data_IF_238497200705
#
_entry.id   IF_238497200705
#
_cell.length_a   1.000
_cell.length_b   1.000
_cell.length_c   1.000
_cell.angle_alpha   90.00
_cell.angle_beta   90.00
_cell.angle_gamma   90.00
#
_symmetry.space_group_name_H-M   'P 1'
#
loop_
_entity.id
_entity.type
_entity.pdbx_description
1 polymer ?
#
# COMPACT_ATOMS: atom_id res chain seq x y z
N UNK A 1 22.37 27.33 12.01
CA UNK A 1 23.44 26.62 11.74
C UNK A 1 23.38 24.71 12.37
N UNK A 2 23.34 23.99 11.29
CA UNK A 2 23.30 22.45 12.02
C UNK A 2 24.96 22.38 12.43
N UNK A 3 24.81 22.04 13.50
CA UNK A 3 25.58 21.55 14.71
C UNK A 3 26.57 20.31 13.58
N UNK A 4 27.94 20.43 13.65
CA UNK A 4 28.64 19.56 12.67
C UNK A 4 28.58 17.99 12.64
N UNK A 5 28.54 17.84 14.30
CA UNK A 5 28.37 16.28 14.78
C UNK A 5 27.07 15.48 14.42
N UNK A 6 25.80 16.71 14.11
CA UNK A 6 24.63 16.23 13.67
C UNK A 6 24.58 15.80 11.96
N UNK A 7 25.03 16.67 11.40
CA UNK A 7 25.43 16.15 9.88
C UNK A 7 26.09 15.12 9.92
N UNK A 8 27.00 14.36 10.57
CA UNK A 8 27.58 13.45 10.37
C UNK A 8 27.10 12.09 11.00
N UNK A 9 26.07 12.39 11.67
CA UNK A 9 24.90 11.28 12.31
C UNK A 9 24.01 11.03 11.12
N UNK A 10 23.49 11.55 10.64
CA UNK A 10 22.37 12.22 9.49
C UNK A 10 22.96 11.23 8.23
N UNK A 11 24.22 11.48 7.80
CA UNK A 11 25.01 11.44 6.89
C UNK A 11 25.29 9.91 7.11
N UNK A 12 25.67 9.39 8.27
CA UNK A 12 25.76 7.71 8.43
C UNK A 12 24.32 7.15 8.49
N UNK A 13 23.15 7.35 9.05
CA UNK A 13 21.73 6.79 8.62
C UNK A 13 21.61 6.48 7.90
N UNK A 14 21.62 7.79 6.58
CA UNK A 14 21.31 7.71 5.11
C UNK A 14 21.97 6.92 4.29
N UNK A 15 23.27 6.46 4.81
CA UNK A 15 24.14 5.49 3.82
C UNK A 15 23.88 4.11 4.30
N UNK A 16 23.27 3.82 5.43
CA UNK A 16 22.91 2.68 6.32
C UNK A 16 21.81 2.22 5.42
N UNK A 17 20.70 3.28 5.10
CA UNK A 17 19.76 3.14 4.97
C UNK A 17 19.40 2.52 3.43
N UNK A 18 20.27 3.18 2.96
CA UNK A 18 20.83 2.86 1.04
C UNK A 18 21.69 1.69 1.33
N UNK A 19 22.27 1.26 1.57
CA UNK A 19 23.11 0.13 2.12
C UNK A 19 22.03 -0.81 2.18
N UNK A 20 20.97 -0.95 2.85
CA UNK A 20 19.95 -1.78 3.43
C UNK A 20 18.94 -1.92 2.53
N UNK A 21 18.36 -1.00 1.87
CA UNK A 21 17.57 -0.81 0.71
C UNK A 21 18.35 -1.66 -0.62
N UNK A 22 19.79 -1.26 -0.32
CA UNK A 22 20.20 -2.28 -2.04
C UNK A 22 20.20 -3.32 -1.53
N UNK A 23 20.89 -3.69 -0.02
CA UNK A 23 20.52 -5.19 -0.19
C UNK A 23 19.45 -5.94 -0.08
N UNK A 24 18.10 -5.43 0.25
CA UNK A 24 16.73 -5.78 0.40
C UNK A 24 16.23 -5.66 -1.27
N UNK A 25 16.67 -4.42 -2.36
CA UNK A 25 16.65 -5.11 -3.93
C UNK A 25 17.05 -6.64 -4.42
N UNK A 26 18.24 -6.22 -3.83
CA UNK A 26 19.16 -7.84 -4.33
C UNK A 26 18.81 -8.87 -3.75
N UNK A 27 18.54 -9.09 -2.44
CA UNK A 27 17.85 -9.89 -1.89
C UNK A 27 16.50 -10.30 -2.60
N UNK A 28 15.56 -9.45 -2.90
CA UNK A 28 14.14 -9.48 -3.61
C UNK A 28 14.28 -10.61 -4.82
N UNK A 29 15.70 -9.80 -5.50
CA UNK A 29 15.30 -10.21 -6.96
C UNK A 29 15.65 -11.81 -7.42
N UNK A 30 16.70 -12.15 -6.04
CA UNK A 30 17.35 -13.85 -6.07
C UNK A 30 16.72 -14.65 -5.17
N UNK A 31 15.67 -14.15 -4.29
CA UNK A 31 15.14 -14.98 -3.31
C UNK A 31 13.82 -15.70 -3.87
N UNK A 32 13.09 -16.37 -3.75
CA UNK A 32 11.79 -16.34 -3.88
C UNK A 32 11.66 -18.42 -4.39
N UNK A 33 10.40 -18.90 -4.15
CA UNK A 33 10.30 -20.11 -5.44
C UNK A 33 10.92 -20.75 -6.29
N UNK A 34 11.03 -19.45 -7.31
CA UNK A 34 12.05 -19.67 -8.37
C UNK A 34 13.50 -18.96 -8.14
N UNK A 35 14.28 -19.48 -7.49
CA UNK A 35 15.61 -18.70 -7.08
C UNK A 35 16.15 -18.52 -8.37
N UNK A 36 17.14 -17.57 -8.29
CA UNK A 36 17.61 -16.91 -10.14
C UNK A 36 19.26 -16.43 -9.35
N UNK A 37 20.00 -17.01 -9.96
CA UNK A 37 21.58 -16.62 -9.76
C UNK A 37 22.05 -14.80 -10.43
N UNK A 38 22.45 -14.22 -9.20
CA UNK A 38 23.19 -12.64 -10.23
C UNK A 38 23.46 -13.26 -11.43
N UNK A 39 23.91 -13.70 -12.27
CA UNK A 39 24.31 -14.08 -13.56
C UNK A 39 23.13 -14.49 -14.33
N UNK A 40 22.00 -14.69 -14.18
CA UNK A 40 20.73 -15.32 -14.93
C UNK A 40 20.14 -13.84 -14.94
N UNK A 41 19.50 -12.88 -13.86
CA UNK A 41 19.01 -11.72 -13.47
C UNK A 41 19.65 -10.71 -14.42
N UNK A 42 20.79 -10.74 -14.64
CA UNK A 42 21.69 -9.65 -15.69
C UNK A 42 21.58 -10.09 -17.09
N UNK A 43 21.72 -11.41 -17.30
CA UNK A 43 21.67 -11.99 -18.72
C UNK A 43 19.78 -11.56 -19.06
N UNK A 44 18.85 -11.55 -17.91
CA UNK A 44 17.47 -11.34 -18.55
C UNK A 44 17.54 -9.96 -18.75
N UNK A 45 17.95 -8.99 -17.88
CA UNK A 45 18.02 -7.61 -18.34
C UNK A 45 18.46 -7.14 -19.79
N UNK A 46 19.41 -7.64 -19.67
CA UNK A 46 20.38 -8.07 -21.48
C UNK A 46 19.48 -8.65 -22.43
N UNK A 47 18.31 -9.14 -22.14
CA UNK A 47 17.62 -9.75 -23.16
C UNK A 47 18.01 -10.92 -23.53
N UNK A 48 18.97 -11.51 -22.63
CA UNK A 48 19.71 -12.83 -22.99
C UNK A 48 18.87 -14.05 -21.74
N UNK A 49 18.09 -13.57 -21.78
CA UNK A 49 16.72 -14.49 -20.62
C UNK A 49 16.21 -15.76 -21.11
N UNK A 50 15.87 -16.70 -20.74
CA UNK A 50 15.02 -17.37 -21.30
C UNK A 50 13.62 -17.03 -20.89
N UNK A 51 12.61 -17.48 -21.89
CA UNK A 51 11.15 -17.08 -21.71
C UNK A 51 10.16 -17.26 -19.83
N UNK A 52 11.16 -17.84 -19.10
CA UNK A 52 10.36 -17.65 -17.67
C UNK A 52 11.19 -17.01 -16.66
N UNK A 53 12.31 -16.64 -17.25
CA UNK A 53 13.40 -15.79 -16.49
C UNK A 53 12.98 -14.08 -16.82
N UNK A 54 12.63 -13.69 -18.04
CA UNK A 54 11.93 -12.72 -18.07
C UNK A 54 10.44 -12.91 -17.60
N UNK A 55 9.54 -13.77 -17.79
CA UNK A 55 8.41 -13.64 -17.53
C UNK A 55 8.25 -13.20 -15.70
N UNK A 56 9.06 -14.09 -14.91
CA UNK A 56 9.70 -13.89 -13.34
C UNK A 56 10.14 -12.61 -12.69
N UNK A 57 11.08 -12.11 -13.54
CA UNK A 57 11.89 -11.38 -13.69
C UNK A 57 11.19 -9.79 -13.61
N UNK A 58 10.69 -9.68 -14.69
CA UNK A 58 10.07 -8.54 -15.53
C UNK A 58 8.67 -8.40 -15.30
N UNK A 59 7.77 -9.13 -15.34
CA UNK A 59 6.28 -9.09 -15.58
C UNK A 59 6.27 -9.56 -13.97
N UNK A 60 6.59 -10.35 -12.65
CA UNK A 60 6.52 -10.41 -11.43
C UNK A 60 7.14 -9.67 -10.34
N UNK A 61 8.72 -9.64 -10.72
CA UNK A 61 9.16 -9.39 -9.81
C UNK A 61 9.84 -7.61 -9.46
N UNK A 62 9.49 -7.47 -11.19
CA UNK A 62 10.05 -6.11 -11.01
C UNK A 62 9.05 -4.98 -10.75
N UNK A 63 7.80 -5.26 -11.01
CA UNK A 63 6.40 -4.36 -11.10
C UNK A 63 5.84 -4.68 -9.47
N UNK A 64 6.27 -5.59 -8.60
CA UNK A 64 5.87 -5.55 -7.31
C UNK A 64 7.19 -4.90 -6.72
N UNK A 65 8.35 -5.04 -6.88
CA UNK A 65 9.17 -4.08 -6.28
C UNK A 65 9.25 -2.32 -6.37
N UNK A 66 8.86 -2.05 -7.68
CA UNK A 66 8.70 -0.95 -7.96
C UNK A 66 6.90 -0.04 -7.30
N UNK A 67 6.11 -1.21 -7.06
CA UNK A 67 5.12 -0.92 -5.88
C UNK A 67 5.33 -0.87 -4.83
N UNK A 68 6.44 -1.30 -3.96
CA UNK A 68 6.75 -1.27 -2.73
C UNK A 68 7.65 -0.08 -2.67
N UNK A 69 8.29 0.03 -3.32
CA UNK A 69 9.37 1.19 -3.59
C UNK A 69 8.56 2.62 -3.12
N UNK A 70 7.73 2.63 -4.34
CA UNK A 70 6.76 3.85 -4.58
C UNK A 70 6.26 4.18 -3.41
N UNK A 71 5.57 3.15 -2.73
CA UNK A 71 4.44 3.16 -1.30
C UNK A 71 5.17 3.28 -0.53
N UNK A 72 6.87 3.01 -0.41
CA UNK A 72 7.06 3.36 1.11
C UNK A 72 7.70 4.75 1.00
N UNK A 73 8.25 5.08 -0.59
CA UNK A 73 8.08 6.72 -0.52
C UNK A 73 7.34 7.13 -0.17
N UNK A 74 6.06 7.17 -0.30
CA UNK A 74 5.20 8.17 -0.29
C UNK A 74 4.32 8.00 1.12
N UNK A 75 4.26 6.83 1.68
CA UNK A 75 4.39 6.98 2.91
C UNK A 75 5.07 7.67 4.05
N UNK A 76 6.64 7.27 3.97
CA UNK A 76 7.79 7.92 4.57
C UNK A 76 7.35 9.79 4.18
N UNK A 77 6.70 9.85 2.67
CA UNK A 77 6.65 11.59 2.27
C UNK A 77 5.10 11.82 3.65
N UNK A 78 4.50 10.93 3.24
CA UNK A 78 3.16 11.49 4.41
C UNK A 78 3.38 11.73 5.69
N UNK A 79 4.41 10.85 6.15
CA UNK A 79 4.84 11.08 7.60
C UNK A 79 5.53 12.31 7.86
N UNK A 80 6.18 12.41 7.40
CA UNK A 80 7.45 13.70 7.54
C UNK A 80 6.36 15.04 7.38
N UNK A 81 5.55 15.41 6.17
CA UNK A 81 4.47 16.00 6.18
C UNK A 81 3.61 16.44 7.46
N UNK A 82 2.40 15.24 7.78
CA UNK A 82 1.89 14.66 8.88
C UNK A 82 2.56 15.20 10.23
N UNK A 83 3.90 14.79 10.51
CA UNK A 83 4.47 15.00 11.75
C UNK A 83 4.84 16.85 11.62
N UNK A 84 5.30 17.17 10.72
CA UNK A 84 5.43 18.73 10.34
C UNK A 84 4.57 19.59 10.41
N UNK A 85 3.11 19.29 10.48
CA UNK A 85 1.91 19.66 10.38
C UNK A 85 1.22 19.88 11.77
N UNK A 86 1.53 18.32 12.52
CA UNK A 86 1.02 18.80 14.15
C UNK A 86 2.05 18.92 14.94
N UNK A 87 2.99 19.30 14.81
CA UNK A 87 4.37 19.29 15.07
C UNK A 87 4.70 18.22 16.40
N UNK A 88 4.42 17.03 15.72
CA UNK A 88 4.42 15.81 16.73
C UNK A 88 5.29 14.49 15.93
N UNK A 89 6.18 14.31 16.87
CA UNK A 89 7.41 13.54 16.47
C UNK A 89 5.97 11.70 16.18
N UNK A 90 5.27 11.78 17.25
CA UNK A 90 4.80 10.56 17.26
C UNK A 90 3.19 10.05 16.19
N UNK A 91 3.28 11.52 15.61
CA UNK A 91 2.71 10.94 14.09
C UNK A 91 2.52 10.25 13.10
N UNK A 92 1.15 9.47 12.71
CA UNK A 92 1.42 8.58 11.83
C UNK A 92 0.52 8.56 10.95
N UNK A 93 0.48 8.35 9.53
CA UNK A 93 -0.54 8.63 8.52
C UNK A 93 -1.22 7.57 9.02
N UNK A 94 -0.84 5.63 9.41
CA UNK A 94 -2.20 5.15 9.66
C UNK A 94 -2.75 5.16 10.37
N UNK A 95 -2.35 6.23 11.55
CA UNK A 95 -3.60 6.00 12.27
C UNK A 95 -4.58 6.73 12.55
N UNK A 96 -4.68 7.92 11.15
CA UNK A 96 -5.78 9.05 10.82
C UNK A 96 -6.91 7.86 10.54
N UNK A 97 -7.01 7.03 9.95
CA UNK A 97 -7.94 6.42 9.57
C UNK A 97 -8.37 6.48 8.07
N UNK A 98 -7.21 6.86 6.81
CA UNK A 98 -7.55 7.26 5.85
C UNK A 98 -7.57 5.59 5.13
N UNK A 99 -6.73 4.82 5.74
CA UNK A 99 -7.33 3.34 5.32
C UNK A 99 -8.33 2.83 5.31
N UNK A 100 -9.32 3.15 6.51
CA UNK A 100 -10.04 2.83 6.88
C UNK A 100 -11.48 3.17 6.23
N UNK A 101 -11.22 4.48 6.01
CA UNK A 101 -11.96 5.16 4.71
C UNK A 101 -11.60 4.19 3.12
N UNK A 102 -10.48 4.01 2.74
CA UNK A 102 -9.91 3.25 1.46
C UNK A 102 -10.90 2.17 1.57
N UNK A 103 -10.69 1.18 2.57
CA UNK A 103 -11.47 -0.15 2.71
C UNK A 103 -12.84 -0.08 2.91
N UNK A 104 -13.62 0.88 3.26
CA UNK A 104 -14.81 1.24 3.73
C UNK A 104 -15.10 1.24 2.00
N UNK A 105 -14.73 2.38 1.39
CA UNK A 105 -15.44 2.47 -0.10
C UNK A 105 -15.40 1.63 -0.85
N UNK A 106 -14.19 0.31 -0.69
CA UNK A 106 -13.91 -0.47 -1.63
C UNK A 106 -15.13 -1.70 -1.21
N UNK A 107 -15.59 -2.17 0.25
CA UNK A 107 -16.37 -2.66 0.56
C UNK A 107 -18.14 -2.15 0.41
N UNK A 108 -18.28 -1.09 0.36
CA UNK A 108 -19.35 -0.26 -0.38
C UNK A 108 -19.92 -0.56 -1.62
N UNK A 109 -18.81 -0.38 -2.57
CA UNK A 109 -18.62 -0.38 -3.91
C UNK A 109 -18.99 -1.75 -4.18
N UNK A 110 -18.36 -2.74 -3.85
CA UNK A 110 -18.62 -4.10 -4.15
C UNK A 110 -20.54 -4.51 -3.68
N UNK A 111 -21.09 -3.91 -2.47
CA UNK A 111 -22.09 -4.27 -1.84
C UNK A 111 -23.21 -3.47 -2.63
N UNK A 112 -22.92 -2.30 -3.39
CA UNK A 112 -24.16 -1.81 -3.93
C UNK A 112 -24.01 -2.45 -5.73
N UNK A 113 -22.48 -2.57 -6.21
CA UNK A 113 -22.58 -2.99 -7.28
C UNK A 113 -23.09 -4.64 -7.77
N UNK A 114 -23.28 -5.31 -6.68
CA UNK A 114 -23.63 -6.54 -6.67
C UNK A 114 -22.12 -7.51 -8.14
N UNK A 115 -21.15 -6.58 -8.17
CA UNK A 115 -20.16 -7.01 -8.83
C UNK A 115 -19.07 -7.89 -8.38
N UNK A 116 -18.72 -9.14 -9.74
CA UNK A 116 -17.53 -9.78 -8.96
C UNK A 116 -16.66 -8.94 -9.25
N UNK A 117 -15.92 -9.38 -8.13
CA UNK A 117 -14.18 -8.56 -7.35
C UNK A 117 -13.36 -8.95 -8.74
N UNK A 118 -12.91 -9.73 -9.35
CA UNK A 118 -12.32 -9.62 -10.32
C UNK A 118 -12.64 -8.82 -11.77
N UNK A 119 -13.41 -8.69 -11.81
CA UNK A 119 -13.89 -8.21 -13.28
C UNK A 119 -13.33 -6.08 -13.11
N UNK A 120 -13.07 -5.96 -12.20
CA UNK A 120 -12.79 -4.39 -11.28
C UNK A 120 -11.49 -4.07 -11.10
N UNK A 121 -10.75 -4.74 -11.16
CA UNK A 121 -9.52 -4.94 -10.33
C UNK A 121 -8.50 -2.92 -10.86
N UNK A 122 -8.70 -2.87 -11.91
CA UNK A 122 -8.21 -1.43 -12.03
C UNK A 122 -9.00 -0.57 -11.40
N UNK A 123 -9.89 -0.47 -10.75
CA UNK A 123 -11.03 0.44 -10.94
C UNK A 123 -10.82 0.45 -8.78
N UNK A 124 -10.74 -0.20 -8.47
CA UNK A 124 -10.68 -0.60 -7.16
C UNK A 124 -9.45 0.02 -6.23
N UNK A 125 -8.26 0.21 -7.17
CA UNK A 125 -7.32 1.41 -6.71
C UNK A 125 -7.84 2.96 -6.87
N UNK A 126 -8.92 3.18 -7.36
CA UNK A 126 -9.38 4.98 -7.85
C UNK A 126 -10.47 4.97 -6.71
N UNK A 127 -11.14 3.90 -6.34
CA UNK A 127 -12.07 3.67 -5.53
C UNK A 127 -11.81 4.06 -3.69
N UNK A 128 -10.68 3.19 -3.58
CA UNK A 128 -10.02 3.43 -2.72
C UNK A 128 -9.03 4.53 -2.02
N UNK A 129 -8.64 5.45 -3.17
CA UNK A 129 -8.16 6.52 -3.26
C UNK A 129 -9.23 7.40 -3.11
N UNK A 130 -10.53 7.62 -3.92
CA UNK A 130 -11.31 8.71 -3.51
C UNK A 130 -12.13 8.34 -2.08
N UNK A 131 -11.96 7.24 -1.39
CA UNK A 131 -12.69 7.03 0.07
C UNK A 131 -11.50 7.69 0.92
N UNK A 132 -10.30 7.12 0.72
CA UNK A 132 -9.13 7.72 1.41
C UNK A 132 -9.23 9.04 1.85
N UNK A 133 -9.56 9.62 0.46
CA UNK A 133 -9.30 11.59 0.58
C UNK A 133 -10.33 12.54 0.64
N UNK A 134 -11.70 11.30 1.22
CA UNK A 134 -12.75 11.60 1.42
C UNK A 134 -12.95 11.80 2.68
N UNK A 135 -12.31 10.61 3.70
CA UNK A 135 -12.27 10.57 4.72
C UNK A 135 -10.58 11.66 5.09
N UNK A 136 -9.85 11.67 4.54
CA UNK A 136 -8.71 12.58 5.17
C UNK A 136 -9.54 14.31 4.90
N UNK A 137 -10.88 14.43 4.14
CA UNK A 137 -11.52 15.55 3.96
C UNK A 137 -12.52 15.59 5.12
N UNK A 138 -12.88 14.84 5.10
CA UNK A 138 -13.80 14.75 6.32
C UNK A 138 -12.86 15.30 8.14
N UNK A 139 -11.81 14.12 8.36
CA UNK A 139 -11.05 14.10 9.50
C UNK A 139 -10.50 15.73 9.57
N UNK A 140 -10.12 15.98 8.44
CA UNK A 140 -9.48 18.09 8.44
C UNK A 140 -10.94 18.92 8.97
N UNK A 141 -12.08 18.76 8.03
CA UNK A 141 -13.17 19.41 8.45
C UNK A 141 -13.42 19.72 9.75
N UNK A 142 -13.94 18.58 10.50
CA UNK A 142 -14.07 17.80 11.48
C UNK A 142 -13.18 18.37 12.57
N UNK A 143 -11.84 18.60 12.15
CA UNK A 143 -10.90 18.71 13.12
C UNK A 143 -10.31 19.99 13.22
N UNK A 144 -10.80 21.15 12.14
CA UNK A 144 -10.96 22.46 12.03
C UNK A 144 -11.34 23.49 13.11
N UNK A 145 -10.72 24.14 14.24
CA UNK A 145 -11.76 24.85 15.34
C UNK A 145 -11.42 26.73 14.60
N UNK A 146 -11.90 26.89 13.75
CA UNK A 146 -12.31 27.85 13.33
C UNK A 146 -10.67 29.07 13.89
N UNK A 147 -11.18 30.10 14.60
CA UNK A 147 -10.13 31.07 14.94
C UNK A 147 -8.82 30.36 15.37
N UNK A 148 -8.93 29.22 15.89
CA UNK A 148 -7.51 28.36 16.41
C UNK A 148 -6.67 27.30 15.60
N UNK A 149 -7.69 27.27 14.14
CA UNK A 149 -7.23 26.19 13.15
C UNK A 149 -7.28 25.06 13.43
N UNK A 150 -6.16 24.08 12.58
CA UNK A 150 -6.19 22.94 13.03
C UNK A 150 -5.63 22.30 14.06
N UNK A 151 -6.38 21.60 14.88
CA UNK A 151 -5.79 21.08 16.42
C UNK A 151 -5.10 20.06 16.48
N UNK A 152 -3.47 19.99 16.19
CA UNK A 152 -3.12 18.17 16.64
C UNK A 152 -3.82 17.36 17.17
N UNK A 153 -4.50 17.50 18.29
CA UNK A 153 -4.60 16.38 19.30
C UNK A 153 -6.10 16.12 18.74
N UNK A 154 -7.04 17.11 18.44
CA UNK A 154 -8.15 16.92 17.75
C UNK A 154 -8.19 16.37 16.45
N UNK A 155 -7.07 16.31 15.32
CA UNK A 155 -6.79 15.21 14.46
C UNK A 155 -6.62 13.72 14.65
N UNK A 156 -6.29 13.96 15.85
CA UNK A 156 -5.63 12.54 15.96
C UNK A 156 -7.14 11.40 16.63
N UNK A 157 -7.94 12.55 17.61
CA UNK A 157 -8.64 11.92 18.15
C UNK A 157 -10.02 11.72 17.72
N UNK A 158 -10.61 12.29 16.05
CA UNK A 158 -11.51 12.34 15.26
C UNK A 158 -10.94 11.36 14.82
N UNK A 159 -9.48 11.36 14.39
CA UNK A 159 -9.06 10.00 12.96
C UNK A 159 -9.27 8.36 13.51
N UNK A 160 -9.01 8.56 15.00
CA UNK A 160 -8.87 7.00 15.62
C UNK A 160 -10.32 6.75 15.77
N UNK A 161 -11.40 7.84 16.13
CA UNK A 161 -12.98 7.68 16.11
C UNK A 161 -13.41 7.47 14.54
N UNK A 162 -13.00 7.86 13.80
CA UNK A 162 -13.27 7.63 12.14
C UNK A 162 -12.98 6.60 11.68
N UNK A 163 -11.51 5.84 12.32
CA UNK A 163 -11.34 4.88 11.43
C UNK A 163 -11.82 3.41 12.32
N UNK A 164 -12.34 3.81 13.82
CA UNK A 164 -13.17 2.91 14.44
C UNK A 164 -14.55 2.52 13.73
N UNK A 165 -15.35 3.51 13.51
CA UNK A 165 -16.16 3.71 12.71
C UNK A 165 -16.39 3.26 11.42
N UNK A 166 -15.59 3.31 10.49
CA UNK A 166 -15.68 3.14 9.11
C UNK A 166 -14.87 1.78 8.68
N UNK A 167 -13.80 0.92 9.99
CA UNK A 167 -13.93 -0.48 9.91
C UNK A 167 -14.62 -1.04 10.46
N UNK A 168 -15.41 -0.31 11.52
CA UNK A 168 -17.07 -1.35 11.91
C UNK A 168 -17.93 -1.52 10.68
N UNK A 169 -18.29 -0.53 10.51
CA UNK A 169 -18.72 -0.30 8.96
C UNK A 169 -18.27 -1.47 8.16
N UNK A 170 -17.39 -1.35 7.61
CA UNK A 170 -16.52 -2.19 6.72
C UNK A 170 -16.76 -3.46 6.95
N UNK A 171 -16.64 -3.99 8.08
CA UNK A 171 -16.92 -5.30 8.67
C UNK A 171 -18.62 -5.39 8.67
N UNK A 172 -19.34 -4.73 8.74
CA UNK A 172 -20.77 -4.92 8.87
C UNK A 172 -21.32 -5.33 7.62
N UNK A 173 -20.56 -4.82 5.94
CA UNK A 173 -21.23 -4.37 4.96
C UNK A 173 -20.09 -6.26 4.70
N UNK A 174 -19.35 -6.55 4.97
CA UNK A 174 -18.43 -7.81 4.86
C UNK A 174 -19.27 -8.74 5.11
N UNK A 175 -19.85 -9.02 6.01
CA UNK A 175 -20.86 -9.77 6.93
C UNK A 175 -22.04 -10.09 6.49
N UNK A 176 -22.09 -9.66 5.32
CA UNK A 176 -23.13 -9.79 3.92
C UNK A 176 -22.89 -10.25 3.19
N UNK A 177 -21.79 -10.08 2.24
CA UNK A 177 -20.99 -10.81 1.03
C UNK A 177 -20.99 -12.53 1.51
N UNK A 178 -20.76 -13.41 0.01
CA UNK A 178 -20.37 -14.19 0.00
C UNK A 178 -18.63 -14.57 0.44
N UNK A 179 -18.31 -15.66 1.06
CA UNK A 179 -16.98 -16.36 1.49
C UNK A 179 -15.84 -15.80 0.38
N UNK A 180 -15.92 -16.09 -1.01
CA UNK A 180 -15.07 -15.26 -1.94
C UNK A 180 -15.16 -14.16 -2.00
N UNK A 181 -15.72 -12.84 -1.65
CA UNK A 181 -15.95 -11.47 -2.00
C UNK A 181 -15.42 -11.16 -0.50
N UNK A 182 -16.03 -11.94 0.82
CA UNK A 182 -14.82 -11.42 1.74
C UNK A 182 -13.46 -11.81 2.07
N UNK A 183 -13.02 -12.93 1.61
CA UNK A 183 -11.42 -13.22 1.44
C UNK A 183 -10.89 -12.55 0.56
N UNK A 184 -11.39 -11.51 -0.48
CA UNK A 184 -10.73 -10.80 -1.72
C UNK A 184 -10.82 -9.30 -0.70
N UNK A 185 -11.60 -9.08 -0.83
CA UNK A 185 -11.56 -7.63 0.43
C UNK A 185 -11.11 -7.82 1.33
N UNK A 186 -10.67 -8.63 2.16
CA UNK A 186 -9.88 -9.62 3.30
C UNK A 186 -8.52 -9.33 3.09
N UNK A 187 -8.00 -9.72 2.03
CA UNK A 187 -6.41 -10.08 1.04
C UNK A 187 -6.04 -8.85 0.31
N UNK A 188 -7.14 -7.65 0.01
CA UNK A 188 -6.53 -6.16 -0.74
C UNK A 188 -6.50 -5.32 0.36
N UNK A 189 -7.50 -5.52 1.42
CA UNK A 189 -6.65 -4.79 3.21
C UNK A 189 -5.75 -4.84 3.67
N UNK A 190 -4.72 -6.27 3.16
CA UNK A 190 -3.96 -6.50 3.94
C UNK A 190 -2.80 -6.39 3.30
N UNK A 191 -3.47 -5.89 1.63
CA UNK A 191 -1.82 -4.84 1.17
C UNK A 191 -1.59 -5.99 0.11
N UNK A 192 -2.43 -6.57 -0.52
CA UNK A 192 -2.12 -7.48 -1.68
C UNK A 192 -1.80 -6.79 -2.83
N UNK A 193 -0.37 -7.51 -2.93
CA UNK A 193 0.39 -6.60 -4.30
C UNK A 193 0.30 -7.57 -5.33
N UNK A 194 -0.44 -9.16 -5.40
CA UNK A 194 -0.64 -9.96 -6.42
C UNK A 194 -1.73 -9.57 -7.48
N UNK A 195 -1.13 -8.76 -8.43
CA UNK A 195 -2.29 -8.94 -9.92
C UNK A 195 -2.73 -9.96 -9.95
N UNK A 196 -4.01 -9.85 -10.64
CA UNK A 196 -4.91 -11.22 -10.90
C UNK A 196 -4.00 -12.10 -12.07
N UNK A 197 -3.23 -11.85 -12.43
CA UNK A 197 -2.79 -12.83 -13.90
C UNK A 197 -2.26 -14.04 -12.85
N UNK A 198 -1.60 -14.46 -11.23
CA UNK A 198 -1.99 -15.81 -11.18
C UNK A 198 -2.89 -16.43 -11.03
N UNK A 199 -4.18 -16.32 -10.79
CA UNK A 199 -5.82 -16.71 -10.81
C UNK A 199 -6.25 -17.25 -12.32
N UNK A 200 -5.40 -15.91 -12.98
CA UNK A 200 -6.35 -16.49 -14.82
C UNK A 200 -5.20 -17.82 -15.21
N UNK A 201 -3.77 -17.68 -15.09
CA UNK A 201 -3.16 -18.83 -15.37
C UNK A 201 -3.56 -20.37 -14.92
N UNK A 202 -4.27 -20.48 -13.68
CA UNK A 202 -4.88 -20.93 -13.23
C UNK A 202 -5.84 -21.68 -13.48
N UNK A 203 -7.06 -20.98 -14.05
CA UNK A 203 -7.93 -21.42 -14.55
C UNK A 203 -8.32 -21.84 -16.13
N UNK A 204 -7.08 -21.00 -16.85
CA UNK A 204 -6.43 -21.82 -18.50
C UNK A 204 -6.27 -23.07 -18.17
N UNK A 205 -4.96 -23.78 -16.90
CA UNK A 205 -5.13 -24.62 -16.83
C UNK A 205 -5.73 -26.12 -16.32
N UNK A 206 -7.06 -25.18 -15.87
CA UNK A 206 -8.00 -26.57 -15.83
C UNK A 206 -8.69 -26.40 -17.01
N UNK A 207 -9.03 -25.70 -17.85
CA UNK A 207 -10.03 -26.27 -19.00
C UNK A 207 -9.09 -26.66 -20.04
N UNK A 208 -7.79 -26.98 -20.07
CA UNK A 208 -7.33 -27.71 -20.77
C UNK A 208 -7.07 -29.35 -20.50
N UNK A 209 -8.01 -29.57 -19.27
CA UNK A 209 -7.82 -30.79 -19.23
C UNK A 209 -9.07 -32.03 -19.04
#
# INVERSE_FOLDING_TARGET
MIHPKLKRKQRIVLVTAIIVLCLAIVWNLTTGEYAMSYRRIIQTFLGQGNAADQLILIDFRLPRMLITLTAGIALSLSGVILQSVTKNPLAEPGILGINAGSGFAIALFIAIGQIQADQFVYVLPIISMVGGLLTAFAIFILSYQGDKGLSPASMVLIGVGMSTALSGAALTLMSTFDKDQSEFIATWLAGNIWGDTCLLYTSDAADDS
#
